data_IF_260068554524
#
_entry.id   IF_260068554524
#
_cell.length_a   1.000
_cell.length_b   1.000
_cell.length_c   1.000
_cell.angle_alpha   90.00
_cell.angle_beta   90.00
_cell.angle_gamma   90.00
#
_symmetry.space_group_name_H-M   'P 1'
#
loop_
_entity.id
_entity.type
_entity.pdbx_description
1 polymer ?
#
# COMPACT_ATOMS: atom_id res chain seq x y z
N UNK A 1 -70.69 -65.33 129.39
CA UNK A 1 -69.74 -64.45 129.71
C UNK A 1 -67.97 -64.87 128.70
N UNK A 2 -67.94 -64.28 127.81
CA UNK A 2 -67.04 -63.45 127.21
C UNK A 2 -65.72 -63.90 126.88
N UNK A 3 -65.81 -64.38 125.82
CA UNK A 3 -64.46 -64.78 125.35
C UNK A 3 -64.32 -64.30 123.38
N UNK A 4 -65.41 -64.59 123.27
CA UNK A 4 -65.54 -64.74 121.51
C UNK A 4 -64.95 -63.09 120.83
N UNK A 5 -65.14 -62.46 121.25
CA UNK A 5 -64.81 -60.93 120.53
C UNK A 5 -63.18 -60.73 120.70
N UNK A 6 -62.28 -61.16 121.60
CA UNK A 6 -61.33 -60.69 121.31
C UNK A 6 -60.74 -61.91 119.95
N UNK A 7 -61.17 -62.49 119.79
CA UNK A 7 -60.39 -63.56 118.53
C UNK A 7 -60.73 -62.70 117.27
N UNK A 8 -62.25 -62.16 116.56
CA UNK A 8 -62.49 -61.79 115.33
C UNK A 8 -62.03 -60.64 115.09
N UNK A 9 -61.63 -59.40 116.72
CA UNK A 9 -61.05 -58.06 116.59
C UNK A 9 -59.54 -58.46 116.21
N UNK A 10 -58.86 -59.47 116.67
CA UNK A 10 -57.02 -59.60 116.58
C UNK A 10 -57.43 -60.08 115.01
N UNK A 11 -58.00 -61.31 114.44
CA UNK A 11 -58.21 -61.52 112.98
C UNK A 11 -58.26 -60.15 112.67
N UNK A 12 -58.97 -59.19 112.62
CA UNK A 12 -59.33 -58.05 111.85
C UNK A 12 -58.11 -57.37 111.61
N UNK A 13 -57.19 -57.04 113.36
CA UNK A 13 -56.08 -55.94 113.62
C UNK A 13 -54.86 -57.11 112.59
N UNK A 14 -54.98 -58.14 112.71
CA UNK A 14 -54.12 -58.88 111.75
C UNK A 14 -53.64 -58.83 110.16
N UNK A 15 -55.37 -58.62 109.74
CA UNK A 15 -55.92 -58.69 108.19
C UNK A 15 -55.25 -56.92 107.65
N UNK A 16 -55.85 -56.81 109.10
CA UNK A 16 -55.49 -54.97 108.75
C UNK A 16 -53.96 -54.68 108.85
N UNK A 17 -53.36 -54.81 109.64
CA UNK A 17 -52.02 -54.66 109.67
C UNK A 17 -51.39 -55.67 108.23
N UNK A 18 -51.44 -57.02 107.51
CA UNK A 18 -51.27 -57.25 106.69
C UNK A 18 -51.18 -56.19 105.46
N UNK A 19 -52.58 -56.00 105.14
CA UNK A 19 -52.75 -54.77 104.28
C UNK A 19 -52.09 -53.79 103.99
N UNK A 20 -51.76 -53.34 105.34
CA UNK A 20 -51.09 -51.50 105.72
C UNK A 20 -50.01 -51.99 105.09
N UNK A 21 -48.94 -53.33 105.50
CA UNK A 21 -47.62 -53.14 105.42
C UNK A 21 -47.77 -53.24 103.79
N UNK A 22 -48.75 -54.31 102.72
CA UNK A 22 -48.74 -54.33 102.01
C UNK A 22 -48.87 -52.99 101.30
N UNK A 23 -49.78 -51.97 101.36
CA UNK A 23 -49.81 -50.71 100.95
C UNK A 23 -48.50 -49.96 101.11
N UNK A 24 -48.09 -49.93 102.38
CA UNK A 24 -46.48 -49.24 102.38
C UNK A 24 -45.49 -50.01 101.73
N UNK A 25 -44.83 -51.11 101.34
CA UNK A 25 -44.48 -51.88 100.68
C UNK A 25 -44.85 -51.04 98.63
N UNK A 26 -46.01 -51.01 98.70
CA UNK A 26 -46.21 -50.67 97.95
C UNK A 26 -46.11 -49.09 97.23
N UNK A 27 -46.38 -48.15 98.19
CA UNK A 27 -45.84 -46.69 98.89
C UNK A 27 -44.16 -46.73 98.34
N UNK A 28 -43.31 -47.43 99.01
CA UNK A 28 -42.63 -47.39 99.05
C UNK A 28 -41.91 -47.99 98.04
N UNK A 29 -42.03 -48.74 96.80
CA UNK A 29 -41.92 -49.65 95.60
C UNK A 29 -41.91 -48.21 94.59
N UNK A 30 -43.45 -47.57 94.76
CA UNK A 30 -43.74 -46.08 93.67
C UNK A 30 -42.67 -45.54 94.45
N UNK A 31 -42.09 -44.79 95.34
CA UNK A 31 -41.52 -43.49 95.98
C UNK A 31 -39.80 -44.02 95.36
N UNK A 32 -39.19 -45.46 95.24
CA UNK A 32 -37.98 -45.33 94.82
C UNK A 32 -38.01 -45.40 92.86
N UNK A 33 -39.23 -45.52 92.06
CA UNK A 33 -40.09 -45.39 91.02
C UNK A 33 -39.67 -44.19 90.57
N UNK A 34 -40.10 -43.02 90.94
CA UNK A 34 -40.04 -41.82 90.99
C UNK A 34 -38.89 -41.07 90.56
N UNK A 35 -37.85 -40.88 91.51
CA UNK A 35 -36.40 -40.49 90.72
C UNK A 35 -36.18 -41.40 89.22
N UNK A 36 -36.50 -42.17 89.03
CA UNK A 36 -36.19 -42.62 87.50
C UNK A 36 -36.82 -42.27 86.69
N UNK A 37 -37.93 -42.03 86.99
CA UNK A 37 -38.85 -41.73 86.12
C UNK A 37 -38.89 -40.33 85.66
N UNK A 38 -38.51 -39.35 87.06
CA UNK A 38 -38.02 -37.89 86.54
C UNK A 38 -36.88 -37.51 85.69
N UNK A 39 -35.58 -38.82 86.34
CA UNK A 39 -34.27 -38.87 85.40
C UNK A 39 -34.75 -39.26 83.73
N UNK A 40 -35.73 -39.63 83.37
CA UNK A 40 -36.05 -39.96 82.45
C UNK A 40 -36.72 -38.83 81.96
N UNK A 41 -37.57 -38.11 82.66
CA UNK A 41 -38.16 -36.97 81.97
C UNK A 41 -36.79 -36.06 81.77
N UNK A 42 -36.13 -35.53 82.56
CA UNK A 42 -34.86 -34.73 82.11
C UNK A 42 -33.97 -34.97 80.94
N UNK A 43 -33.72 -36.42 80.61
CA UNK A 43 -33.23 -37.31 79.41
C UNK A 43 -34.15 -36.60 78.12
N UNK A 44 -35.34 -36.43 78.31
CA UNK A 44 -36.42 -36.81 77.18
C UNK A 44 -36.69 -35.10 77.10
N UNK A 45 -36.09 -34.75 77.56
CA UNK A 45 -36.22 -32.58 77.76
C UNK A 45 -34.88 -32.24 76.60
N UNK A 46 -33.70 -32.75 77.16
CA UNK A 46 -32.26 -32.64 76.64
C UNK A 46 -32.71 -33.02 75.28
N UNK A 47 -32.89 -34.41 74.69
CA UNK A 47 -33.01 -34.61 73.39
C UNK A 47 -34.34 -33.97 72.81
N UNK A 48 -35.25 -33.76 73.43
CA UNK A 48 -35.82 -32.36 72.50
C UNK A 48 -35.23 -31.19 71.65
N UNK A 49 -34.48 -30.50 73.12
CA UNK A 49 -32.86 -29.28 72.87
C UNK A 49 -32.46 -29.62 71.96
N UNK A 50 -31.87 -30.97 71.44
CA UNK A 50 -31.29 -31.42 70.57
C UNK A 50 -31.96 -31.71 69.27
N UNK A 51 -33.25 -32.23 69.29
CA UNK A 51 -33.67 -32.78 67.59
C UNK A 51 -33.94 -30.85 67.83
N UNK A 52 -34.21 -29.93 68.45
CA UNK A 52 -34.60 -28.69 67.98
C UNK A 52 -33.50 -28.11 67.36
N UNK A 53 -32.56 -28.85 67.79
CA UNK A 53 -30.88 -27.63 67.29
C UNK A 53 -30.76 -28.40 65.77
N UNK A 54 -31.09 -29.98 65.54
CA UNK A 54 -30.85 -30.19 64.22
C UNK A 54 -31.82 -29.54 63.47
N UNK A 55 -32.89 -29.54 63.86
CA UNK A 55 -33.96 -28.85 62.87
C UNK A 55 -33.36 -27.25 62.63
N UNK A 56 -32.62 -26.33 62.97
CA UNK A 56 -31.98 -25.13 62.96
C UNK A 56 -31.35 -25.44 62.00
N UNK A 57 -30.24 -26.76 62.37
CA UNK A 57 -29.07 -26.51 61.26
C UNK A 57 -29.64 -27.43 60.10
N UNK A 58 -30.88 -28.02 60.11
CA UNK A 58 -31.13 -28.70 58.53
C UNK A 58 -31.94 -27.13 57.84
N UNK A 59 -32.02 -26.46 58.57
CA UNK A 59 -33.15 -25.29 57.90
C UNK A 59 -31.36 -24.38 57.64
N UNK A 60 -30.72 -23.62 58.31
CA UNK A 60 -29.68 -23.54 58.10
C UNK A 60 -28.81 -23.94 56.80
N UNK A 61 -28.56 -25.14 56.48
CA UNK A 61 -28.37 -25.71 55.33
C UNK A 61 -29.35 -26.08 54.06
N UNK A 62 -30.59 -26.18 54.33
CA UNK A 62 -31.31 -25.60 53.20
C UNK A 62 -31.29 -24.52 52.74
N UNK A 63 -31.29 -23.46 53.44
CA UNK A 63 -30.47 -22.00 53.04
C UNK A 63 -29.46 -21.92 52.10
N UNK A 64 -28.75 -22.36 52.54
CA UNK A 64 -26.90 -22.92 51.76
C UNK A 64 -26.88 -23.14 50.34
N UNK A 65 -27.78 -24.62 50.62
CA UNK A 65 -28.08 -25.19 49.22
C UNK A 65 -28.83 -24.30 48.53
N UNK A 66 -30.06 -23.77 48.87
CA UNK A 66 -30.83 -22.44 47.89
C UNK A 66 -30.14 -21.66 47.27
N UNK A 67 -28.84 -21.01 48.47
CA UNK A 67 -28.09 -19.69 47.81
C UNK A 67 -27.35 -20.92 46.95
N UNK A 68 -26.44 -21.55 46.88
CA UNK A 68 -25.44 -22.19 46.11
C UNK A 68 -26.58 -22.40 44.76
N UNK A 69 -27.34 -22.63 44.24
CA UNK A 69 -28.55 -22.98 43.15
C UNK A 69 -28.63 -21.97 42.97
N UNK A 70 -28.51 -20.69 43.31
CA UNK A 70 -28.59 -19.48 42.70
C UNK A 70 -27.11 -18.70 41.90
N UNK A 71 -26.24 -19.12 42.98
CA UNK A 71 -24.89 -18.88 41.97
C UNK A 71 -23.95 -19.92 40.89
N UNK A 72 -25.01 -21.01 40.81
CA UNK A 72 -24.48 -22.14 40.08
C UNK A 72 -25.63 -21.75 38.58
N UNK A 73 -26.70 -21.23 39.00
CA UNK A 73 -27.57 -20.54 37.79
C UNK A 73 -27.06 -19.27 37.18
N UNK A 74 -26.59 -18.40 37.98
CA UNK A 74 -25.85 -17.11 37.78
C UNK A 74 -24.42 -17.67 36.53
N UNK A 75 -23.75 -18.45 37.36
CA UNK A 75 -22.73 -18.97 36.66
C UNK A 75 -22.74 -19.50 35.17
N UNK A 76 -24.12 -20.50 35.20
CA UNK A 76 -24.29 -21.01 34.07
C UNK A 76 -24.91 -20.27 32.92
N UNK A 77 -25.65 -19.21 33.12
CA UNK A 77 -25.73 -17.65 32.58
C UNK A 77 -24.28 -17.18 31.95
N UNK A 78 -23.76 -16.98 33.12
CA UNK A 78 -22.52 -15.78 32.68
C UNK A 78 -21.52 -17.07 31.19
N UNK A 79 -21.35 -18.30 31.97
CA UNK A 79 -21.17 -19.02 30.71
C UNK A 79 -21.53 -19.19 29.33
N UNK A 80 -22.36 -19.29 29.11
CA UNK A 80 -23.46 -18.95 28.21
C UNK A 80 -23.53 -17.58 27.20
N UNK A 81 -23.45 -16.52 28.36
CA UNK A 81 -22.47 -15.05 27.66
C UNK A 81 -21.30 -15.05 27.09
N UNK A 82 -20.49 -15.81 27.74
CA UNK A 82 -19.16 -15.73 27.29
C UNK A 82 -19.01 -16.72 25.89
N UNK A 83 -19.53 -18.01 26.19
CA UNK A 83 -19.69 -18.34 24.94
C UNK A 83 -20.39 -17.75 23.41
N UNK A 84 -21.39 -16.90 23.87
CA UNK A 84 -21.85 -15.85 22.44
C UNK A 84 -20.63 -14.78 22.16
N UNK A 85 -19.93 -14.22 23.14
CA UNK A 85 -18.74 -13.28 23.06
C UNK A 85 -17.92 -13.80 22.00
N UNK A 86 -17.56 -15.38 22.17
CA UNK A 86 -16.36 -16.13 21.90
C UNK A 86 -16.68 -16.02 20.24
N UNK A 87 -18.20 -16.54 20.03
CA UNK A 87 -18.25 -17.12 18.68
C UNK A 87 -18.69 -15.55 18.09
N UNK A 88 -18.63 -14.54 18.55
CA UNK A 88 -18.46 -13.33 18.23
C UNK A 88 -17.89 -12.70 17.54
N UNK A 89 -16.67 -13.58 18.06
CA UNK A 89 -14.91 -12.82 18.37
C UNK A 89 -14.93 -13.53 17.07
N UNK A 90 -14.84 -15.17 16.48
CA UNK A 90 -14.28 -15.48 15.96
C UNK A 90 -15.53 -15.07 14.67
N UNK A 91 -16.00 -14.79 14.33
CA UNK A 91 -16.73 -14.16 13.24
C UNK A 91 -16.12 -13.02 12.93
N UNK A 92 -15.82 -12.30 13.81
CA UNK A 92 -15.28 -10.70 13.05
C UNK A 92 -13.93 -11.50 13.13
N UNK A 93 -13.13 -12.21 13.73
CA UNK A 93 -11.76 -12.52 13.27
C UNK A 93 -11.50 -13.01 11.37
N UNK A 94 -12.62 -13.82 11.28
CA UNK A 94 -12.95 -14.42 10.03
C UNK A 94 -13.34 -13.55 9.15
N UNK A 95 -14.23 -12.32 9.48
CA UNK A 95 -14.28 -11.05 8.55
C UNK A 95 -13.37 -10.49 8.32
N UNK A 96 -12.31 -9.81 9.06
CA UNK A 96 -10.73 -9.26 9.04
C UNK A 96 -9.97 -10.14 8.02
N UNK A 97 -9.76 -12.22 8.49
CA UNK A 97 -9.13 -12.41 7.50
C UNK A 97 -9.59 -12.48 6.04
N UNK A 98 -10.45 -12.66 5.78
CA UNK A 98 -11.31 -12.08 4.71
C UNK A 98 -11.10 -11.05 4.11
N UNK A 99 -11.36 -9.46 4.74
CA UNK A 99 -11.33 -8.53 4.19
C UNK A 99 -9.79 -7.90 4.23
N UNK A 100 -8.78 -8.78 4.84
CA UNK A 100 -7.16 -8.64 4.68
C UNK A 100 -6.38 -9.25 3.05
N UNK A 101 -7.31 -10.42 3.22
CA UNK A 101 -6.93 -11.08 1.92
C UNK A 101 -7.30 -10.38 0.38
N UNK A 102 -8.40 -9.83 0.39
CA UNK A 102 -9.50 -9.13 -0.59
C UNK A 102 -8.52 -7.87 -0.95
N UNK A 103 -8.27 -6.90 0.64
CA UNK A 103 -7.04 -6.11 0.18
C UNK A 103 -5.81 -6.50 -0.04
N UNK A 104 -4.88 -7.21 0.02
CA UNK A 104 -3.64 -7.73 -0.22
C UNK A 104 -3.60 -8.05 -1.63
N UNK A 105 -4.53 -9.22 -1.78
CA UNK A 105 -4.52 -9.65 -3.13
C UNK A 105 -3.97 -8.88 -4.72
N UNK A 106 -5.14 -8.04 -4.56
CA UNK A 106 -4.80 -6.58 -5.98
C UNK A 106 -3.80 -6.00 -5.91
N UNK A 107 -3.16 -5.42 -4.86
CA UNK A 107 -2.03 -5.30 -4.46
C UNK A 107 -1.01 -5.72 -4.83
N UNK A 108 -0.58 -7.24 -4.13
CA UNK A 108 0.04 -7.98 -4.97
C UNK A 108 0.46 -8.66 -6.28
N UNK A 109 -0.77 -8.83 -6.97
CA UNK A 109 -0.65 -8.90 -8.27
C UNK A 109 -0.78 -7.50 -8.80
N UNK A 110 -0.76 -6.12 -8.59
CA UNK A 110 -0.57 -4.98 -8.88
C UNK A 110 1.30 -5.25 -8.84
N UNK A 111 2.16 -5.24 -8.12
CA UNK A 111 3.19 -5.48 -7.65
C UNK A 111 4.44 -6.43 -8.19
N UNK A 112 2.89 -7.32 -8.65
CA UNK A 112 3.71 -8.61 -9.71
C UNK A 112 3.58 -7.91 -11.31
N UNK A 113 2.80 -7.74 -11.57
CA UNK A 113 2.49 -6.97 -13.12
C UNK A 113 3.61 -5.84 -13.19
N UNK A 114 3.55 -4.84 -12.22
CA UNK A 114 4.79 -3.84 -12.25
C UNK A 114 6.19 -4.46 -12.31
N UNK A 115 6.64 -5.05 -11.31
CA UNK A 115 7.75 -6.16 -11.71
C UNK A 115 8.01 -6.65 -12.84
N UNK A 116 7.12 -7.58 -12.95
CA UNK A 116 7.59 -8.33 -14.24
C UNK A 116 7.26 -7.53 -15.81
N UNK A 117 6.45 -6.38 -15.48
CA UNK A 117 6.02 -5.13 -16.56
C UNK A 117 7.10 -4.62 -16.74
N UNK A 118 7.76 -4.18 -15.75
CA UNK A 118 8.96 -2.76 -16.03
C UNK A 118 9.87 -3.71 -16.92
N UNK A 119 10.43 -4.14 -16.49
CA UNK A 119 11.76 -4.70 -17.22
C UNK A 119 11.61 -4.44 -18.34
N UNK A 120 10.82 -5.56 -19.90
CA UNK A 120 10.66 -5.44 -20.96
C UNK A 120 10.46 -3.72 -21.25
N UNK A 121 9.71 -3.26 -20.77
CA UNK A 121 9.88 -1.76 -21.10
C UNK A 121 11.09 -0.95 -21.15
N UNK A 122 12.20 -1.17 -20.02
CA UNK A 122 13.26 -1.06 -19.99
C UNK A 122 13.96 -1.27 -21.08
N UNK A 123 14.33 -2.51 -21.94
CA UNK A 123 14.89 -3.04 -22.63
C UNK A 123 14.38 -2.60 -24.01
N UNK A 124 13.13 -2.22 -24.12
CA UNK A 124 12.93 -2.02 -25.09
C UNK A 124 13.29 -0.27 -25.53
N UNK A 125 13.67 0.81 -24.51
CA UNK A 125 13.61 1.73 -24.34
C UNK A 125 14.90 1.69 -24.77
N UNK A 126 15.75 0.44 -24.44
CA UNK A 126 17.20 1.27 -24.60
C UNK A 126 17.76 0.79 -25.71
N UNK A 127 16.91 -0.45 -26.74
CA UNK A 127 17.09 -0.34 -28.17
C UNK A 127 17.01 0.69 -28.64
N UNK A 128 16.10 1.66 -28.08
CA UNK A 128 15.54 2.71 -29.34
C UNK A 128 16.46 3.51 -29.06
N UNK A 129 16.78 3.85 -27.62
CA UNK A 129 18.13 4.63 -27.66
C UNK A 129 19.16 4.03 -28.09
N UNK A 130 19.58 2.94 -28.05
CA UNK A 130 20.43 2.34 -29.10
C UNK A 130 20.67 2.82 -31.08
N UNK A 131 19.61 2.36 -30.99
CA UNK A 131 19.20 2.81 -32.59
C UNK A 131 19.33 4.18 -33.12
N UNK A 132 18.64 5.38 -31.95
CA UNK A 132 18.76 6.95 -32.24
C UNK A 132 20.10 7.06 -32.06
N UNK A 133 20.99 6.29 -31.07
CA UNK A 133 22.50 6.98 -31.18
C UNK A 133 23.09 6.62 -32.86
N UNK A 134 22.91 5.34 -32.83
CA UNK A 134 23.62 4.60 -34.33
C UNK A 134 23.04 5.73 -35.09
N UNK A 135 22.02 6.40 -35.34
CA UNK A 135 21.58 7.21 -36.52
C UNK A 135 21.80 8.57 -36.07
N UNK A 136 22.37 9.25 -35.32
CA UNK A 136 23.33 10.12 -34.42
C UNK A 136 24.51 9.92 -35.42
N UNK A 137 25.71 9.08 -34.79
CA UNK A 137 26.93 8.53 -35.20
C UNK A 137 26.49 8.81 -36.65
N UNK A 138 25.80 8.29 -36.99
CA UNK A 138 26.06 7.91 -38.87
C UNK A 138 25.74 9.56 -39.62
N UNK A 139 24.47 10.30 -39.16
CA UNK A 139 24.59 11.83 -39.46
C UNK A 139 25.86 12.73 -39.06
N UNK A 140 26.66 12.50 -37.56
CA UNK A 140 27.60 13.01 -37.06
C UNK A 140 28.68 12.78 -38.19
N UNK A 141 28.46 11.28 -38.57
CA UNK A 141 30.26 11.04 -39.14
C UNK A 141 30.02 11.31 -40.67
N UNK A 142 29.01 12.27 -40.80
CA UNK A 142 29.12 12.96 -42.39
C UNK A 142 29.44 14.27 -42.49
N UNK A 143 31.31 14.37 -42.54
CA UNK A 143 31.96 15.60 -41.81
C UNK A 143 31.31 16.76 -43.12
N UNK A 144 30.43 17.15 -42.76
CA UNK A 144 29.62 18.57 -43.06
C UNK A 144 30.54 19.70 -43.18
N UNK A 145 31.08 20.16 -43.83
CA UNK A 145 32.23 21.26 -44.48
C UNK A 145 31.29 22.60 -44.89
N UNK A 146 31.71 23.72 -44.19
CA UNK A 146 31.51 24.85 -44.96
C UNK A 146 32.13 25.92 -44.95
N UNK A 147 32.67 26.35 -46.29
CA UNK A 147 34.10 27.21 -46.79
C UNK A 147 32.95 28.01 -47.44
N UNK A 148 33.53 29.93 -46.83
CA UNK A 148 32.92 30.65 -47.67
C UNK A 148 34.34 31.96 -48.08
N UNK A 149 33.59 32.49 -49.03
CA UNK A 149 34.51 34.07 -49.51
C UNK A 149 33.47 34.86 -50.31
N UNK A 150 33.90 35.92 -50.04
CA UNK A 150 33.80 37.49 -50.50
C UNK A 150 34.62 37.70 -51.82
N UNK A 151 34.32 37.94 -53.07
CA UNK A 151 34.67 38.29 -54.08
C UNK A 151 34.34 39.84 -54.63
N UNK A 152 34.97 41.16 -54.54
CA UNK A 152 34.75 41.93 -54.91
C UNK A 152 35.25 42.34 -56.72
N UNK A 153 34.72 42.10 -57.74
CA UNK A 153 35.35 42.19 -59.00
C UNK A 153 34.67 43.39 -59.01
N UNK A 154 36.18 44.47 -60.18
CA UNK A 154 35.87 45.68 -60.64
C UNK A 154 36.40 45.63 -61.96
N UNK A 155 36.55 47.12 -62.87
CA UNK A 155 37.09 47.36 -63.84
C UNK A 155 38.63 46.82 -64.22
N UNK A 156 39.40 46.73 -62.98
CA UNK A 156 40.63 46.63 -62.70
C UNK A 156 41.40 45.48 -62.81
N UNK A 157 39.92 44.35 -62.82
CA UNK A 157 40.49 42.70 -62.94
C UNK A 157 41.15 42.29 -64.38
N UNK A 158 42.05 41.31 -64.58
CA UNK A 158 41.84 40.78 -65.84
C UNK A 158 41.00 39.94 -65.98
N UNK A 159 40.77 40.10 -67.46
CA UNK A 159 39.91 39.30 -68.16
C UNK A 159 38.22 39.89 -67.83
N UNK A 160 38.55 41.34 -67.28
CA UNK A 160 37.35 42.40 -67.46
C UNK A 160 36.25 42.67 -68.61
N UNK A 161 35.66 42.26 -69.12
CA UNK A 161 34.72 42.29 -70.11
C UNK A 161 33.60 43.09 -70.12
N UNK A 162 33.52 43.10 -68.87
CA UNK A 162 31.75 43.81 -68.47
C UNK A 162 31.23 45.10 -68.70
N UNK A 163 32.50 45.82 -69.20
CA UNK A 163 32.59 47.27 -69.59
C UNK A 163 33.28 47.58 -71.45
N UNK A 164 33.01 46.74 -72.01
CA UNK A 164 33.15 46.34 -73.34
C UNK A 164 31.66 46.68 -74.17
N UNK A 165 31.80 47.25 -74.92
CA UNK A 165 30.80 47.90 -76.10
C UNK A 165 30.74 47.32 -77.19
N UNK A 166 31.11 46.24 -77.61
CA UNK A 166 31.86 45.51 -78.89
C UNK A 166 31.02 44.10 -78.76
N UNK A 167 30.55 43.52 -77.72
CA UNK A 167 29.98 42.03 -77.25
C UNK A 167 28.42 42.11 -77.18
N UNK A 168 28.07 41.19 -77.48
CA UNK A 168 26.45 41.26 -77.57
C UNK A 168 26.07 40.25 -76.14
N UNK A 169 27.08 39.62 -75.57
CA UNK A 169 27.33 38.71 -74.01
C UNK A 169 28.20 38.85 -73.99
N UNK A 170 28.77 39.28 -72.52
CA UNK A 170 30.04 39.71 -72.22
C UNK A 170 30.17 38.92 -70.52
N UNK A 171 31.51 38.23 -70.40
CA UNK A 171 31.40 37.59 -69.70
C UNK A 171 33.04 37.56 -68.79
N UNK A 172 32.67 37.82 -67.53
CA UNK A 172 34.06 37.37 -66.69
C UNK A 172 34.04 36.21 -66.41
N UNK A 173 35.45 35.61 -65.83
CA UNK A 173 35.43 33.97 -65.70
C UNK A 173 36.48 34.27 -64.11
N UNK A 174 36.03 33.66 -63.34
CA UNK A 174 37.46 33.41 -61.87
C UNK A 174 37.20 32.00 -61.68
N UNK A 175 38.36 31.23 -61.53
CA UNK A 175 38.53 30.01 -60.68
C UNK A 175 38.96 30.40 -59.61
N UNK A 176 37.91 29.78 -58.42
CA UNK A 176 37.85 29.80 -56.96
C UNK A 176 38.03 28.75 -56.67
N UNK A 177 39.45 28.22 -56.18
CA UNK A 177 39.77 27.10 -55.50
C UNK A 177 39.86 26.78 -53.69
N UNK A 178 39.03 25.89 -53.75
CA UNK A 178 38.75 25.49 -51.95
C UNK A 178 40.30 25.22 -51.11
N UNK A 179 40.16 26.01 -49.89
CA UNK A 179 41.39 25.64 -49.13
C UNK A 179 41.98 24.45 -48.55
N UNK A 180 40.49 23.24 -49.06
CA UNK A 180 40.90 21.80 -48.72
C UNK A 180 39.67 21.27 -49.83
N UNK A 181 40.48 20.75 -50.49
CA UNK A 181 39.11 19.75 -51.46
C UNK A 181 37.82 18.76 -50.56
N UNK A 182 37.20 19.23 -51.26
CA UNK A 182 35.68 18.24 -50.59
C UNK A 182 36.30 16.72 -51.13
N UNK A 183 35.52 16.07 -50.67
CA UNK A 183 35.66 14.02 -50.96
C UNK A 183 34.03 14.07 -51.84
N UNK A 184 33.64 14.71 -52.03
CA UNK A 184 32.04 14.59 -52.96
C UNK A 184 32.13 15.86 -53.99
N UNK A 185 31.41 16.45 -55.13
CA UNK A 185 30.88 17.57 -55.43
C UNK A 185 30.32 18.55 -55.01
N UNK A 186 30.61 19.48 -54.27
CA UNK A 186 29.77 20.30 -52.73
C UNK A 186 28.95 21.07 -53.73
N UNK A 187 27.93 21.60 -53.13
CA UNK A 187 26.53 22.57 -53.42
C UNK A 187 27.08 23.97 -53.00
N UNK A 188 27.47 25.02 -54.25
CA UNK A 188 27.87 26.05 -54.21
C UNK A 188 26.78 27.04 -54.16
N UNK A 189 26.45 27.81 -53.33
CA UNK A 189 25.65 28.99 -53.51
C UNK A 189 26.03 30.37 -53.56
N UNK A 190 25.76 31.36 -54.57
CA UNK A 190 26.35 32.43 -54.83
C UNK A 190 24.92 33.58 -54.39
N UNK A 191 25.25 34.64 -53.75
CA UNK A 191 25.02 35.56 -53.46
C UNK A 191 25.36 37.14 -54.42
N UNK A 192 25.02 37.95 -54.65
CA UNK A 192 25.19 39.18 -55.27
C UNK A 192 25.63 39.81 -54.05
N UNK A 193 26.35 40.48 -53.52
CA UNK A 193 26.63 41.93 -52.13
C UNK A 193 26.34 42.58 -52.82
N UNK A 194 27.23 43.11 -54.05
CA UNK A 194 27.44 44.89 -54.37
C UNK A 194 27.13 45.00 -56.08
N UNK A 195 26.48 45.97 -56.56
CA UNK A 195 26.85 46.01 -58.06
C UNK A 195 26.80 47.40 -58.28
N UNK A 196 27.65 47.75 -58.99
CA UNK A 196 27.72 49.31 -59.39
C UNK A 196 27.41 49.23 -61.06
N UNK A 197 26.71 49.95 -61.59
CA UNK A 197 26.23 50.08 -63.59
C UNK A 197 25.72 51.86 -63.66
N UNK A 198 25.77 51.93 -64.80
CA UNK A 198 25.60 52.94 -65.37
C UNK A 198 24.30 52.64 -66.53
N UNK A 199 23.04 53.27 -65.86
CA UNK A 199 21.85 52.86 -66.57
C UNK A 199 20.86 51.69 -66.69
N UNK A 200 19.57 52.43 -67.06
CA UNK A 200 18.23 52.01 -66.80
C UNK A 200 17.81 50.52 -66.53
N UNK A 201 17.90 49.82 -68.00
CA UNK A 201 17.73 48.39 -68.27
C UNK A 201 18.78 47.18 -68.39
N UNK A 202 19.45 46.44 -67.63
CA UNK A 202 20.02 45.61 -67.55
C UNK A 202 20.19 44.29 -67.42
N UNK A 203 19.93 42.74 -67.94
CA UNK A 203 20.20 41.93 -67.63
C UNK A 203 21.82 41.20 -67.20
N UNK A 204 21.92 40.68 -66.05
CA UNK A 204 22.76 40.44 -65.29
C UNK A 204 22.65 39.00 -64.64
N UNK A 205 23.67 37.89 -65.08
CA UNK A 205 23.42 36.85 -64.27
C UNK A 205 25.22 36.66 -63.65
N UNK A 206 24.82 35.71 -62.32
CA UNK A 206 25.84 35.65 -61.68
C UNK A 206 25.50 33.68 -61.62
N UNK A 207 26.51 32.56 -61.68
CA UNK A 207 26.41 31.29 -61.77
C UNK A 207 27.81 31.09 -61.83
N UNK A 208 27.90 29.79 -61.21
CA UNK A 208 29.11 29.00 -60.60
C UNK A 208 29.05 27.53 -61.69
N UNK A 209 30.07 27.50 -62.33
CA UNK A 209 30.22 26.76 -63.77
C UNK A 209 31.78 25.85 -63.19
N UNK A 210 31.72 24.54 -63.67
CA UNK A 210 32.82 23.53 -63.24
C UNK A 210 33.18 23.04 -61.76
N UNK A 211 31.90 23.04 -60.95
CA UNK A 211 32.02 22.65 -59.34
C UNK A 211 32.77 21.51 -59.47
N UNK A 212 33.84 21.15 -59.05
CA UNK A 212 34.49 20.18 -59.01
C UNK A 212 34.72 19.98 -57.28
N UNK A 213 35.36 19.20 -56.63
CA UNK A 213 36.28 19.02 -55.43
C UNK A 213 36.90 19.71 -54.46
N UNK A 214 37.85 20.07 -55.67
CA UNK A 214 39.21 21.52 -55.25
C UNK A 214 38.61 22.91 -56.14
N UNK A 215 37.18 23.21 -56.24
CA UNK A 215 36.71 24.65 -56.79
C UNK A 215 35.80 24.88 -57.57
N UNK A 216 35.59 25.91 -57.89
CA UNK A 216 34.55 26.17 -59.10
C UNK A 216 34.77 27.46 -59.90
N UNK A 217 34.65 27.60 -61.05
CA UNK A 217 34.44 28.85 -62.13
C UNK A 217 33.82 29.56 -61.91
N UNK A 218 33.81 30.85 -61.00
CA UNK A 218 32.47 31.91 -60.90
C UNK A 218 32.72 32.96 -62.42
N UNK A 219 31.38 32.67 -62.97
CA UNK A 219 30.97 32.81 -64.19
C UNK A 219 29.50 34.88 -64.15
N UNK A 220 30.47 35.71 -64.26
CA UNK A 220 29.43 36.41 -64.41
C UNK A 220 28.79 36.86 -65.69
N UNK A 221 27.66 37.05 -65.96
CA UNK A 221 27.34 37.81 -67.54
C UNK A 221 26.59 39.06 -67.68
N UNK A 222 26.32 39.23 -68.90
CA UNK A 222 26.00 40.82 -68.87
C UNK A 222 25.57 40.84 -70.68
N UNK A 223 23.99 40.86 -70.66
CA UNK A 223 23.75 41.08 -72.03
C UNK A 223 23.15 42.48 -72.82
N UNK A 224 23.57 42.93 -71.32
CA UNK A 224 23.51 44.47 -72.30
C UNK A 224 24.66 45.38 -73.25
N UNK A 225 24.69 46.68 -73.56
CA UNK A 225 25.46 47.57 -73.57
C UNK A 225 25.81 48.56 -72.74
N UNK A 226 25.62 48.09 -71.64
CA UNK A 226 25.98 49.14 -70.44
C UNK A 226 27.01 48.55 -69.67
N UNK A 227 27.83 49.54 -69.04
CA UNK A 227 28.88 49.36 -68.13
C UNK A 227 28.72 49.31 -66.50
N UNK A 228 28.73 47.53 -66.69
CA UNK A 228 29.10 47.19 -64.98
C UNK A 228 30.57 47.56 -64.80
N UNK A 229 30.69 48.32 -63.22
CA UNK A 229 31.61 49.09 -62.78
C UNK A 229 32.45 47.94 -61.93
N UNK A 230 31.42 47.26 -61.10
CA UNK A 230 32.03 46.45 -59.79
C UNK A 230 30.46 45.30 -59.47
N UNK A 231 31.06 44.33 -59.40
CA UNK A 231 30.12 43.35 -58.98
C UNK A 231 30.90 42.61 -57.57
N UNK A 232 29.81 42.83 -56.26
CA UNK A 232 30.52 41.87 -55.16
C UNK A 232 29.53 40.62 -55.26
N UNK A 233 30.47 39.66 -54.86
CA UNK A 233 29.43 38.43 -54.86
C UNK A 233 29.85 37.42 -53.44
N UNK A 234 29.73 37.27 -52.86
CA UNK A 234 29.46 36.27 -51.97
C UNK A 234 29.21 34.77 -52.53
N UNK A 235 29.85 34.27 -51.98
CA UNK A 235 29.65 32.48 -52.24
C UNK A 235 29.71 31.84 -51.02
N UNK A 236 28.82 30.80 -50.64
CA UNK A 236 29.07 29.62 -49.58
C UNK A 236 28.86 28.35 -50.25
N UNK A 237 30.15 27.49 -49.86
CA UNK A 237 30.00 26.43 -50.31
C UNK A 237 29.89 25.24 -48.76
N UNK A 238 28.73 24.14 -49.79
CA UNK A 238 28.54 23.28 -48.24
C UNK A 238 28.82 21.53 -48.97
N UNK A 239 29.40 20.67 -48.11
CA UNK A 239 29.47 19.33 -48.79
C UNK A 239 30.69 18.57 -47.83
N UNK A 240 30.93 16.99 -47.91
CA UNK A 240 31.43 16.41 -47.41
C UNK A 240 32.82 16.34 -48.04
#
# INVERSE_FOLDING_TARGET
MGGGGGVRERVGDWLMGGRLNQVQSELAALRNEVPGLRQQMDTLQSLRGEVTGLRGEVTGLHGEVTGLRGEVSTLRSDVTSLRQQLDLLHQQLAQITTSHDTLLQPLRTQMDEMATGMPPRIEALERQRDSVNSEIARLTRADWRIEQGNLLVEKQDDNWKLTDVFFKRRTYRKAITFSTPFSQVPVVHLGMTSLDFAMDEGRMQVSAEEIQPQGFTLVVESQSSERIRTVGVQWTVFGH
#
